data_IF_272420026824
#
_entry.id   IF_272420026824
#
_cell.length_a   1.000
_cell.length_b   1.000
_cell.length_c   1.000
_cell.angle_alpha   90.00
_cell.angle_beta   90.00
_cell.angle_gamma   90.00
#
_symmetry.space_group_name_H-M   'P 1'
#
loop_
_entity.id
_entity.type
_entity.pdbx_description
1 polymer ?
#
# COMPACT_ATOMS: atom_id res chain seq x y z
N UNK A 1 -17.72 48.43 34.88
CA UNK A 1 -17.47 50.26 34.39
C UNK A 1 -16.65 50.78 33.30
N UNK A 2 -17.24 50.98 32.15
CA UNK A 2 -16.77 51.29 31.03
C UNK A 2 -15.73 52.45 31.23
N UNK A 3 -15.00 52.57 30.37
CA UNK A 3 -14.62 54.50 30.19
C UNK A 3 -14.31 53.97 28.84
N UNK A 4 -15.07 55.21 27.97
CA UNK A 4 -14.77 55.36 26.68
C UNK A 4 -13.34 55.77 26.53
N UNK A 5 -12.90 55.67 25.37
CA UNK A 5 -11.27 56.14 24.65
C UNK A 5 -12.02 56.87 23.25
N UNK A 6 -11.70 58.48 23.45
CA UNK A 6 -12.00 59.22 22.01
C UNK A 6 -11.23 59.04 21.05
N UNK A 7 -11.99 59.10 19.78
CA UNK A 7 -11.61 59.44 18.54
C UNK A 7 -11.05 60.25 18.13
N UNK A 8 -9.73 61.09 18.04
CA UNK A 8 -9.19 62.14 17.93
C UNK A 8 -8.57 61.99 16.34
N UNK A 9 -9.22 62.55 15.46
CA UNK A 9 -9.25 62.18 13.87
C UNK A 9 -8.20 63.77 13.73
N UNK A 10 -6.67 63.83 14.16
CA UNK A 10 -5.58 64.51 13.13
C UNK A 10 -4.89 63.83 12.07
N UNK A 11 -5.64 64.06 10.76
CA UNK A 11 -5.19 64.41 9.71
C UNK A 11 -3.69 65.35 9.47
N UNK A 12 -2.68 65.16 9.31
CA UNK A 12 -1.63 66.28 8.82
C UNK A 12 -0.77 65.85 7.94
N UNK A 13 -1.35 66.25 7.02
CA UNK A 13 -0.01 66.00 5.71
C UNK A 13 0.94 66.51 5.49
N UNK A 14 1.81 65.72 5.08
CA UNK A 14 3.34 65.59 5.20
C UNK A 14 4.46 65.22 6.03
N UNK A 15 4.78 63.67 5.81
CA UNK A 15 6.13 63.17 5.98
C UNK A 15 6.01 61.74 5.05
N UNK A 16 6.35 62.15 3.46
CA UNK A 16 6.73 60.83 3.41
C UNK A 16 8.30 59.93 4.03
N UNK A 17 7.59 59.38 4.92
CA UNK A 17 8.97 58.35 5.47
C UNK A 17 8.90 57.21 4.23
N UNK A 18 10.27 56.75 3.76
CA UNK A 18 10.50 56.22 2.81
C UNK A 18 10.67 54.51 3.63
N UNK A 19 9.88 53.92 3.30
CA UNK A 19 9.94 52.27 4.23
C UNK A 19 11.18 51.68 3.70
N UNK A 20 12.55 51.91 4.11
CA UNK A 20 13.34 50.97 3.15
C UNK A 20 13.18 50.00 4.16
N UNK A 21 12.73 48.72 3.67
CA UNK A 21 12.26 47.55 3.74
C UNK A 21 13.89 46.81 3.32
N UNK A 22 14.76 46.84 4.80
CA UNK A 22 16.08 45.98 4.63
C UNK A 22 15.26 44.47 4.82
N UNK A 23 15.79 43.83 3.83
CA UNK A 23 15.70 42.61 3.48
C UNK A 23 16.71 41.92 4.79
N UNK A 24 15.79 41.00 5.22
CA UNK A 24 16.81 40.44 6.46
C UNK A 24 17.27 39.20 5.46
N UNK A 25 18.71 39.25 4.84
CA UNK A 25 18.91 38.54 4.17
C UNK A 25 18.54 36.67 5.74
N UNK A 26 17.63 35.89 4.87
CA UNK A 26 17.54 35.11 5.76
C UNK A 26 18.83 33.76 5.61
N UNK A 27 19.71 34.39 7.00
CA UNK A 27 20.77 33.30 6.73
C UNK A 27 20.31 31.75 6.99
N UNK A 28 20.41 31.36 5.74
CA UNK A 28 20.24 30.00 5.63
C UNK A 28 21.14 29.19 7.21
N UNK A 29 20.36 28.59 7.87
CA UNK A 29 20.58 28.00 9.45
C UNK A 29 21.81 26.94 9.17
N UNK A 30 22.84 27.23 9.66
CA UNK A 30 24.37 26.49 9.37
C UNK A 30 23.76 25.22 10.36
N UNK A 31 24.10 23.75 9.45
CA UNK A 31 23.53 22.87 10.16
C UNK A 31 24.63 22.42 11.68
N UNK A 32 23.80 22.31 12.78
CA UNK A 32 23.94 21.82 14.37
C UNK A 32 24.51 20.67 13.70
N UNK A 33 26.18 20.39 13.47
CA UNK A 33 26.35 18.77 13.74
C UNK A 33 27.21 18.93 14.90
N UNK A 34 26.66 18.05 15.73
CA UNK A 34 27.67 17.72 16.79
C UNK A 34 28.40 16.31 17.36
N UNK A 35 28.39 15.68 15.71
CA UNK A 35 29.06 14.33 15.42
C UNK A 35 30.11 14.45 15.20
N UNK A 36 31.13 13.82 14.74
CA UNK A 36 32.22 13.63 13.95
C UNK A 36 32.04 12.85 13.17
N UNK A 37 32.71 12.88 11.91
CA UNK A 37 32.69 12.68 10.75
C UNK A 37 34.48 12.29 10.01
N UNK A 38 34.91 11.08 10.23
CA UNK A 38 36.22 10.31 10.09
C UNK A 38 36.35 9.54 8.86
N UNK A 39 36.97 9.89 7.39
CA UNK A 39 36.83 9.44 6.88
C UNK A 39 38.42 8.19 6.99
N UNK A 40 38.48 7.09 6.94
CA UNK A 40 39.22 6.04 7.57
C UNK A 40 40.05 5.66 5.59
N UNK A 41 41.29 5.84 5.58
CA UNK A 41 41.97 5.11 4.64
C UNK A 41 42.41 3.98 4.65
N UNK A 42 42.27 3.06 3.47
CA UNK A 42 42.89 1.79 3.19
C UNK A 42 44.10 1.82 4.32
N UNK A 43 45.44 2.31 4.53
CA UNK A 43 46.04 2.30 5.10
C UNK A 43 46.35 2.29 6.55
N UNK A 44 44.60 2.42 7.00
CA UNK A 44 44.15 2.94 8.60
C UNK A 44 44.67 4.33 8.55
N UNK A 45 44.91 5.05 7.87
CA UNK A 45 44.74 6.58 8.07
C UNK A 45 43.42 7.78 8.62
N UNK A 46 43.09 7.91 9.48
CA UNK A 46 42.18 8.68 9.60
C UNK A 46 42.02 10.21 9.34
N UNK A 47 41.20 11.02 8.83
CA UNK A 47 40.79 12.05 8.35
C UNK A 47 39.60 13.05 8.68
N UNK A 48 39.55 13.39 10.06
CA UNK A 48 38.31 14.28 9.75
C UNK A 48 37.73 15.17 8.97
N UNK A 49 36.16 15.91 8.89
CA UNK A 49 35.83 16.34 8.14
C UNK A 49 34.75 17.03 8.69
N UNK A 50 33.95 18.54 7.99
CA UNK A 50 32.74 19.10 8.64
C UNK A 50 31.56 18.79 8.42
N UNK A 51 31.71 17.79 7.09
CA UNK A 51 30.31 17.63 6.42
C UNK A 51 31.03 16.45 5.82
N UNK A 52 29.78 15.25 5.69
CA UNK A 52 29.70 14.28 5.09
C UNK A 52 30.00 14.49 3.11
N UNK A 53 29.22 15.30 2.98
CA UNK A 53 29.98 15.88 1.15
C UNK A 53 31.50 15.94 1.19
N UNK A 54 32.07 16.45 2.15
CA UNK A 54 33.29 16.75 2.02
C UNK A 54 34.10 15.31 2.30
N UNK A 55 34.33 14.54 3.25
CA UNK A 55 34.28 13.39 3.19
C UNK A 55 34.30 12.37 2.06
N UNK A 56 33.05 12.49 1.51
CA UNK A 56 33.07 11.66 0.17
C UNK A 56 33.88 12.45 -1.02
N UNK A 57 33.87 13.69 -1.52
CA UNK A 57 34.58 14.00 -2.15
C UNK A 57 36.15 13.65 -2.19
N UNK A 58 36.41 13.74 -1.03
CA UNK A 58 37.90 13.53 -0.27
C UNK A 58 38.30 11.74 -0.85
N UNK A 59 37.23 10.71 -0.66
CA UNK A 59 37.25 9.33 -0.63
C UNK A 59 37.90 9.13 -2.47
N UNK A 60 38.38 7.95 -2.01
CA UNK A 60 39.29 7.45 -3.85
C UNK A 60 38.37 7.48 -4.69
N UNK A 61 38.36 8.24 -5.86
CA UNK A 61 37.77 7.61 -7.28
C UNK A 61 38.08 6.35 -8.29
N UNK A 62 37.22 6.29 -9.29
CA UNK A 62 37.37 4.76 -9.68
C UNK A 62 37.80 3.31 -8.75
N UNK A 63 37.47 3.19 -8.18
CA UNK A 63 37.54 2.05 -7.39
C UNK A 63 36.22 0.93 -7.63
N UNK A 64 35.85 1.47 -7.97
CA UNK A 64 34.19 0.68 -8.34
C UNK A 64 33.85 -0.18 -7.39
N UNK A 65 32.60 -0.87 -7.62
CA UNK A 65 32.50 -1.64 -6.58
C UNK A 65 32.84 -2.67 -6.56
N UNK A 66 33.78 -3.61 -7.38
CA UNK A 66 34.28 -4.47 -6.71
C UNK A 66 35.68 -4.38 -5.99
N UNK A 67 36.10 -2.91 -6.16
CA UNK A 67 37.42 -2.51 -5.34
C UNK A 67 37.33 -2.69 -3.66
N UNK A 68 38.72 -1.98 -3.00
CA UNK A 68 38.37 -1.75 -1.69
C UNK A 68 37.08 -0.75 -1.01
N UNK A 69 36.45 -1.05 -0.36
CA UNK A 69 35.35 0.33 0.91
C UNK A 69 35.98 0.82 1.39
N UNK A 70 35.88 2.65 0.94
CA UNK A 70 36.13 3.42 1.66
C UNK A 70 35.28 3.70 2.83
N UNK A 71 35.99 3.61 3.93
CA UNK A 71 35.01 3.49 5.40
C UNK A 71 34.83 5.30 5.68
N UNK A 72 33.90 5.30 5.91
CA UNK A 72 33.20 6.86 6.82
C UNK A 72 32.80 6.78 7.76
N UNK A 73 33.54 6.67 8.97
CA UNK A 73 32.79 6.26 10.31
C UNK A 73 32.12 7.57 11.39
N UNK A 74 31.21 7.46 11.39
CA UNK A 74 30.27 8.87 12.03
C UNK A 74 29.54 8.65 13.73
N UNK A 75 29.52 9.76 14.56
CA UNK A 75 29.28 9.35 15.33
C UNK A 75 28.55 10.82 16.21
N UNK A 76 27.65 10.46 16.97
CA UNK A 76 26.62 11.73 17.64
C UNK A 76 25.88 12.05 16.48
N UNK A 77 25.10 13.16 16.06
CA UNK A 77 23.92 14.03 15.12
C UNK A 77 25.22 14.59 14.25
N UNK A 78 24.76 13.87 13.04
CA UNK A 78 25.01 14.60 11.58
C UNK A 78 24.07 15.20 11.21
N UNK A 79 24.00 16.53 10.69
CA UNK A 79 22.80 17.00 9.25
C UNK A 79 23.24 17.09 8.04
N UNK A 80 22.00 16.86 7.36
CA UNK A 80 22.25 16.76 5.69
C UNK A 80 21.83 18.16 5.27
N UNK A 81 22.23 19.22 4.89
CA UNK A 81 20.88 20.29 4.24
C UNK A 81 21.46 20.17 3.45
N UNK A 82 21.80 19.63 1.99
CA UNK A 82 22.10 19.11 0.73
C UNK A 82 22.70 17.90 -0.04
N UNK A 83 21.99 17.74 -1.27
CA UNK A 83 22.13 16.40 -1.59
C UNK A 83 23.38 16.05 -1.32
N UNK A 84 24.04 14.96 -1.03
CA UNK A 84 25.23 14.48 -1.01
C UNK A 84 25.95 13.09 -1.96
N UNK A 85 26.48 13.54 -2.87
CA UNK A 85 26.30 12.92 -4.14
C UNK A 85 27.15 11.86 -4.15
N UNK A 86 27.24 10.61 -4.41
CA UNK A 86 28.43 9.63 -4.46
C UNK A 86 28.14 9.32 -6.01
N UNK A 87 29.37 9.15 -6.87
CA UNK A 87 29.68 9.36 -7.90
C UNK A 87 30.82 9.15 -8.49
N UNK A 88 31.31 8.84 -9.23
CA UNK A 88 33.29 8.68 -10.03
C UNK A 88 33.73 7.40 -9.51
N UNK A 89 32.69 6.33 -9.47
CA UNK A 89 32.95 4.48 -9.36
C UNK A 89 33.71 5.14 -8.10
N UNK A 90 33.25 5.03 -6.82
CA UNK A 90 33.29 5.26 -5.39
C UNK A 90 33.00 4.07 -5.15
N UNK A 91 33.85 3.52 -3.90
CA UNK A 91 33.47 2.75 -3.46
C UNK A 91 32.52 3.03 -1.88
N UNK A 92 31.76 3.04 -0.77
CA UNK A 92 31.70 3.96 0.06
C UNK A 92 30.85 3.23 1.11
N UNK A 93 31.22 2.88 2.21
CA UNK A 93 30.44 2.76 3.48
C UNK A 93 30.34 3.89 4.15
N UNK A 94 29.29 4.49 4.75
CA UNK A 94 29.33 5.01 6.06
C UNK A 94 28.86 4.08 7.24
N UNK A 95 29.72 4.15 8.14
CA UNK A 95 29.21 3.49 9.62
C UNK A 95 29.08 3.75 10.75
N UNK A 96 28.49 3.60 11.86
CA UNK A 96 28.57 4.26 12.67
C UNK A 96 29.88 3.65 13.63
N UNK A 97 30.34 5.05 14.34
CA UNK A 97 31.35 4.37 15.52
C UNK A 97 31.14 4.27 16.89
N UNK A 98 29.78 5.03 17.22
CA UNK A 98 29.09 4.61 18.59
C UNK A 98 27.72 4.33 18.00
N UNK A 99 27.17 3.44 19.19
CA UNK A 99 26.07 3.70 19.34
C UNK A 99 25.06 4.81 19.74
N UNK A 100 23.78 4.76 19.28
CA UNK A 100 22.70 6.32 18.90
C UNK A 100 23.34 7.03 17.89
N UNK A 101 24.32 6.91 17.02
CA UNK A 101 24.66 7.64 15.77
C UNK A 101 22.84 7.64 14.97
N UNK A 102 23.24 8.98 14.79
CA UNK A 102 22.15 9.66 13.63
C UNK A 102 22.30 10.53 12.64
N UNK A 103 22.52 10.27 11.42
CA UNK A 103 22.28 11.22 9.96
C UNK A 103 20.84 11.37 9.95
N UNK A 104 20.70 12.93 9.88
CA UNK A 104 19.43 13.95 9.38
C UNK A 104 19.25 14.81 8.66
N UNK A 105 18.14 14.67 8.50
CA UNK A 105 18.24 15.39 7.17
C UNK A 105 17.72 17.33 7.76
N UNK A 106 18.25 18.40 7.61
CA UNK A 106 18.25 19.61 8.05
C UNK A 106 17.02 20.31 8.18
N UNK A 107 16.63 20.98 8.52
CA UNK A 107 15.05 21.90 8.58
C UNK A 107 15.31 22.59 7.55
N UNK A 108 14.29 23.08 6.29
CA UNK A 108 14.06 23.11 5.81
C UNK A 108 15.57 22.74 4.16
N UNK A 109 15.86 21.47 4.25
CA UNK A 109 16.24 20.95 3.29
C UNK A 109 15.17 19.72 2.41
N UNK A 110 14.69 19.70 1.54
CA UNK A 110 13.89 19.25 0.51
C UNK A 110 14.58 17.58 -0.30
N UNK A 111 15.34 18.40 -0.48
CA UNK A 111 15.86 17.56 -1.61
C UNK A 111 16.12 15.72 -1.42
N UNK A 112 16.98 14.96 -2.39
CA UNK A 112 17.50 13.62 -1.57
C UNK A 112 18.54 13.59 -0.62
N UNK A 113 18.53 13.29 0.61
CA UNK A 113 19.62 13.49 0.98
C UNK A 113 20.71 12.79 0.58
N UNK A 114 20.86 11.47 -0.06
CA UNK A 114 22.01 10.70 -0.45
C UNK A 114 21.41 10.32 -2.02
N UNK A 115 22.20 10.64 -3.50
CA UNK A 115 22.48 10.22 -4.18
C UNK A 115 23.60 9.34 -4.89
N UNK A 116 23.08 8.08 -5.31
CA UNK A 116 23.91 7.17 -6.42
C UNK A 116 24.19 7.24 -7.83
N UNK A 117 25.16 7.66 -8.02
CA UNK A 117 25.36 7.75 -9.77
C UNK A 117 26.00 6.75 -10.13
N UNK A 118 26.35 6.87 -11.39
CA UNK A 118 27.32 5.70 -11.92
C UNK A 118 27.41 4.49 -11.90
N UNK A 119 26.89 3.46 -12.87
CA UNK A 119 27.06 2.45 -13.04
C UNK A 119 27.93 1.34 -11.93
N UNK A 120 29.40 1.90 -11.95
CA UNK A 120 30.00 1.51 -10.98
C UNK A 120 30.23 1.90 -9.63
N UNK A 121 29.25 2.52 -9.37
CA UNK A 121 29.27 2.99 -7.79
C UNK A 121 28.88 2.05 -6.86
N UNK A 122 29.28 2.08 -5.74
CA UNK A 122 28.72 1.68 -4.70
C UNK A 122 28.58 2.06 -3.54
N UNK A 123 27.49 2.33 -2.96
CA UNK A 123 27.39 3.46 -1.28
C UNK A 123 26.48 2.16 -0.41
N UNK A 124 27.17 2.34 0.58
CA UNK A 124 26.22 1.55 2.08
C UNK A 124 26.45 1.69 3.31
N UNK A 125 25.57 1.96 3.42
CA UNK A 125 25.01 2.04 5.41
C UNK A 125 25.50 1.04 5.88
N UNK A 126 26.06 0.89 6.69
CA UNK A 126 26.37 0.05 7.93
C UNK A 126 27.84 -1.03 7.64
N UNK A 127 28.74 -1.51 7.54
CA UNK A 127 30.02 -2.31 7.58
C UNK A 127 30.14 -3.39 6.88
N UNK A 128 28.62 -4.25 6.66
CA UNK A 128 28.42 -5.67 5.93
C UNK A 128 29.22 -6.31 5.84
N UNK A 129 30.42 -6.62 7.47
CA UNK A 129 31.16 -7.56 7.25
C UNK A 129 31.06 -8.54 8.78
N UNK A 130 30.92 -9.54 8.37
CA UNK A 130 30.86 -10.95 9.59
C UNK A 130 31.66 -10.47 10.35
N UNK A 131 31.19 -10.70 12.07
CA UNK A 131 31.87 -10.85 13.08
C UNK A 131 32.35 -9.14 14.00
N UNK A 132 32.19 -8.40 12.94
CA UNK A 132 32.28 -6.58 13.89
C UNK A 132 31.36 -6.55 14.68
N UNK A 133 31.22 -5.49 15.24
CA UNK A 133 30.53 -5.36 16.18
C UNK A 133 29.06 -4.52 15.40
N UNK A 134 27.99 -5.00 15.63
CA UNK A 134 27.01 -4.36 14.68
C UNK A 134 26.31 -2.90 15.90
N UNK A 135 26.77 -1.62 15.71
CA UNK A 135 26.48 0.08 16.30
C UNK A 135 25.45 0.34 15.66
N UNK A 136 24.28 0.79 16.22
CA UNK A 136 23.15 1.65 16.14
C UNK A 136 23.35 3.02 14.89
N UNK A 137 23.03 2.98 13.73
CA UNK A 137 23.05 4.23 12.97
C UNK A 137 21.52 4.20 12.42
N UNK A 138 20.89 5.38 12.82
CA UNK A 138 19.75 5.81 12.48
C UNK A 138 19.93 7.00 11.18
N UNK A 139 19.25 6.66 9.95
CA UNK A 139 19.36 7.97 8.60
C UNK A 139 17.83 8.23 8.65
N UNK A 140 17.41 9.53 9.25
CA UNK A 140 16.17 10.22 9.62
C UNK A 140 15.51 11.26 8.37
N UNK A 141 14.54 11.02 7.56
CA UNK A 141 14.42 12.55 6.96
C UNK A 141 13.63 13.02 7.68
N UNK A 142 13.55 13.15 9.20
CA UNK A 142 13.59 14.19 10.13
C UNK A 142 11.69 14.55 9.97
N UNK A 143 10.67 14.04 9.70
CA UNK A 143 9.66 14.03 9.69
C UNK A 143 8.62 15.39 10.29
N UNK A 144 9.31 15.36 11.56
CA UNK A 144 9.15 16.82 12.35
C UNK A 144 9.37 17.82 11.64
N UNK A 145 10.17 17.82 10.97
CA UNK A 145 10.82 19.16 9.88
C UNK A 145 9.23 19.65 9.02
N UNK A 146 8.62 18.97 8.25
CA UNK A 146 7.71 18.62 7.33
C UNK A 146 8.14 17.79 6.24
N UNK A 147 7.11 18.40 4.93
CA UNK A 147 7.77 17.88 3.98
C UNK A 147 8.43 17.69 2.69
N UNK A 148 8.91 16.56 2.48
CA UNK A 148 10.26 16.45 1.93
C UNK A 148 9.90 16.72 0.31
N UNK A 149 10.26 16.58 -0.93
CA UNK A 149 10.62 16.24 -2.34
C UNK A 149 11.27 15.28 -2.75
N UNK A 150 12.42 15.20 -1.95
CA UNK A 150 13.04 13.56 -2.56
C UNK A 150 12.78 12.44 -1.10
N UNK A 151 13.71 11.61 -1.14
CA UNK A 151 13.92 10.41 -0.64
C UNK A 151 15.14 10.49 -0.27
N UNK A 152 15.32 9.94 1.22
CA UNK A 152 16.46 9.28 1.77
C UNK A 152 17.56 8.89 1.43
N UNK A 153 17.63 7.93 0.27
CA UNK A 153 18.08 7.23 -0.68
C UNK A 153 17.71 7.44 -2.35
N UNK A 154 18.25 8.54 -3.53
CA UNK A 154 17.76 8.06 -4.54
C UNK A 154 18.85 7.20 -5.81
N UNK A 155 18.80 6.30 -6.15
CA UNK A 155 19.83 5.30 -6.77
C UNK A 155 19.21 5.45 -8.19
N UNK A 156 20.08 6.49 -8.84
CA UNK A 156 19.84 6.50 -10.22
C UNK A 156 20.78 5.61 -11.17
N UNK A 157 21.87 4.72 -10.29
CA UNK A 157 23.02 3.80 -11.33
C UNK A 157 23.50 3.55 -10.16
N UNK A 158 24.32 2.48 -10.39
CA UNK A 158 25.42 1.88 -9.42
C UNK A 158 24.72 0.96 -8.10
N UNK A 159 25.24 0.82 -6.86
CA UNK A 159 24.71 -0.11 -6.07
C UNK A 159 24.56 0.37 -4.61
N UNK A 160 23.05 0.38 -3.96
CA UNK A 160 23.07 0.73 -2.70
C UNK A 160 22.79 -0.56 -1.70
N UNK A 161 23.56 -0.49 -0.66
CA UNK A 161 23.55 -1.69 0.41
C UNK A 161 22.88 -1.12 1.50
N UNK A 162 22.48 -2.04 2.59
CA UNK A 162 21.59 -1.62 3.89
C UNK A 162 22.33 -2.87 4.50
N UNK A 163 22.75 -2.72 5.70
CA UNK A 163 23.34 -3.64 6.81
C UNK A 163 22.68 -3.62 8.03
N UNK A 164 23.26 -4.86 8.69
CA UNK A 164 22.37 -4.87 10.11
C UNK A 164 22.73 -3.27 10.99
N UNK A 165 22.21 -2.85 12.09
CA UNK A 165 21.85 -2.30 12.73
C UNK A 165 21.49 -0.50 12.47
N UNK A 166 21.35 -0.80 11.29
CA UNK A 166 20.94 0.16 10.31
C UNK A 166 19.53 1.17 10.23
N UNK A 167 18.37 1.84 10.47
CA UNK A 167 17.40 2.00 10.57
C UNK A 167 16.83 3.21 9.45
N UNK A 168 16.56 3.14 8.26
CA UNK A 168 15.61 3.95 7.66
C UNK A 168 15.02 4.66 8.13
N UNK A 169 14.29 6.02 8.38
CA UNK A 169 12.91 6.35 9.44
C UNK A 169 12.51 7.83 9.10
N UNK A 170 11.47 7.73 9.24
CA UNK A 170 10.86 9.15 9.15
C UNK A 170 10.94 10.23 8.06
N UNK A 171 11.50 9.91 6.43
CA UNK A 171 11.32 10.40 5.87
C UNK A 171 9.36 10.91 5.32
N UNK A 172 8.87 11.55 4.87
CA UNK A 172 7.82 12.31 4.09
C UNK A 172 8.05 12.41 3.16
N UNK A 173 7.61 12.56 1.98
CA UNK A 173 7.69 12.93 0.66
C UNK A 173 6.47 12.82 -0.37
N UNK A 174 6.66 13.86 -1.58
CA UNK A 174 5.60 13.78 -2.64
C UNK A 174 6.67 12.54 -3.10
N UNK A 175 7.48 12.46 -3.15
CA UNK A 175 8.47 11.74 -4.24
C UNK A 175 8.21 9.82 -3.97
N UNK A 176 8.23 8.86 -5.21
CA UNK A 176 8.38 7.73 -4.70
C UNK A 176 9.20 7.08 -4.17
N UNK A 177 9.20 6.09 -3.18
CA UNK A 177 10.14 5.76 -2.45
C UNK A 177 11.21 6.85 -1.40
N UNK A 178 9.76 6.50 -0.17
CA UNK A 178 10.56 7.91 0.98
C UNK A 178 11.45 7.55 1.62
N UNK A 179 12.33 6.46 1.55
CA UNK A 179 13.22 5.87 2.05
C UNK A 179 14.31 5.69 1.02
N UNK A 180 14.02 4.78 0.06
CA UNK A 180 14.91 4.56 -0.99
C UNK A 180 14.05 4.65 -2.62
N UNK A 181 14.37 5.02 -3.71
CA UNK A 181 14.10 5.64 -4.83
C UNK A 181 14.90 5.09 -5.42
N UNK A 182 15.08 3.74 -6.54
CA UNK A 182 15.89 3.45 -7.24
C UNK A 182 15.23 2.81 -8.80
N UNK A 183 15.71 4.17 -9.42
CA UNK A 183 15.33 4.10 -11.15
C UNK A 183 16.19 4.04 -12.28
N UNK A 184 17.48 3.37 -11.26
CA UNK A 184 18.45 2.79 -12.90
C UNK A 184 19.22 1.90 -11.96
N UNK A 185 19.63 1.91 -10.60
CA UNK A 185 20.65 1.13 -10.13
C UNK A 185 20.08 -0.38 -9.44
N UNK A 186 20.78 -0.61 -8.34
CA UNK A 186 20.43 -2.32 -7.78
C UNK A 186 20.48 -1.56 -6.30
N UNK A 187 19.31 -2.68 -5.51
CA UNK A 187 19.53 -2.44 -4.01
C UNK A 187 19.90 -4.06 -3.47
N UNK A 188 20.69 -3.93 -2.30
CA UNK A 188 21.18 -4.97 -1.79
C UNK A 188 20.53 -4.50 -0.11
N UNK A 189 19.63 -5.48 0.90
CA UNK A 189 19.02 -5.15 1.69
C UNK A 189 19.51 -6.51 2.89
N UNK A 190 20.83 -6.37 3.36
CA UNK A 190 21.39 -7.67 3.93
C UNK A 190 20.96 -7.50 5.32
N UNK A 191 20.46 -6.96 5.91
CA UNK A 191 19.84 -6.70 7.13
C UNK A 191 19.38 -5.26 7.06
N UNK A 192 19.04 -4.51 8.38
CA UNK A 192 18.45 -3.38 8.85
C UNK A 192 16.97 -3.32 8.69
N UNK A 193 16.58 -1.92 8.99
CA UNK A 193 15.25 -1.89 9.81
C UNK A 193 14.84 -0.51 8.64
N UNK A 194 13.33 -0.45 7.78
CA UNK A 194 13.29 0.88 7.11
C UNK A 194 11.66 0.74 7.55
N UNK A 195 11.41 2.01 8.44
CA UNK A 195 9.99 1.95 9.28
C UNK A 195 9.84 2.96 9.28
N UNK A 196 8.39 3.72 9.75
CA UNK A 196 7.91 4.94 9.70
C UNK A 196 8.29 6.17 8.55
N UNK A 197 8.50 5.50 7.25
CA UNK A 197 8.30 6.54 6.27
C UNK A 197 6.87 6.43 5.97
N UNK A 198 6.82 7.61 5.26
CA UNK A 198 5.25 7.89 5.07
C UNK A 198 5.65 8.54 2.90
N UNK A 199 5.07 8.12 1.97
CA UNK A 199 5.19 9.02 0.63
C UNK A 199 3.53 8.97 0.53
N UNK A 200 3.63 10.43 -0.11
CA UNK A 200 2.06 11.01 -0.76
C UNK A 200 1.96 10.19 -1.48
N UNK A 201 2.75 9.17 -2.58
CA UNK A 201 2.15 8.64 -3.63
C UNK A 201 1.71 9.30 -4.95
N UNK A 202 2.11 9.42 -6.04
CA UNK A 202 1.60 9.94 -7.05
C UNK A 202 0.79 8.95 -7.54
N UNK A 203 -0.66 9.28 -7.25
CA UNK A 203 -2.02 8.28 -7.87
C UNK A 203 -1.70 9.56 -9.51
N UNK A 204 -1.20 9.27 -10.38
CA UNK A 204 -0.95 9.53 -11.74
C UNK A 204 -2.89 9.12 -12.30
N UNK A 205 -3.71 9.48 -13.09
CA UNK A 205 -4.80 9.42 -13.63
C UNK A 205 -4.92 7.49 -14.03
N UNK A 206 -3.86 7.35 -14.31
CA UNK A 206 -3.36 6.13 -14.61
C UNK A 206 -3.57 4.89 -13.50
N UNK A 207 -3.79 5.08 -12.14
CA UNK A 207 -3.62 4.53 -11.08
C UNK A 207 -2.59 4.11 -10.68
N UNK A 208 -1.39 3.84 -10.94
CA UNK A 208 0.00 3.72 -10.87
C UNK A 208 -0.07 3.96 -9.24
N UNK A 209 0.37 2.83 -8.56
CA UNK A 209 0.67 3.19 -7.60
C UNK A 209 2.47 3.26 -7.03
N UNK A 210 2.79 4.44 -6.97
CA UNK A 210 4.21 5.06 -6.87
C UNK A 210 4.78 5.11 -5.63
N UNK A 211 4.21 5.10 -4.41
CA UNK A 211 4.65 5.40 -3.26
C UNK A 211 5.09 4.40 -2.83
N UNK A 212 5.23 4.05 -0.95
CA UNK A 212 6.50 3.22 -0.65
C UNK A 212 7.31 4.01 0.17
N UNK A 213 7.70 3.05 1.15
CA UNK A 213 9.24 3.53 1.37
C UNK A 213 10.38 3.04 0.82
N UNK A 214 10.21 1.77 -0.13
CA UNK A 214 10.89 1.81 -1.26
C UNK A 214 9.97 1.54 -2.65
N UNK A 215 10.71 2.24 -3.47
CA UNK A 215 10.48 2.16 -4.92
C UNK A 215 11.14 1.62 -5.97
N UNK A 216 11.26 0.47 -6.38
CA UNK A 216 12.41 -0.05 -6.95
C UNK A 216 11.26 -0.14 -8.87
N UNK A 217 12.77 0.35 -9.84
CA UNK A 217 12.14 -0.09 -11.05
C UNK A 217 13.17 -1.50 -11.23
N UNK A 218 14.10 -2.04 -10.65
CA UNK A 218 14.91 -3.04 -10.59
C UNK A 218 14.95 -4.33 -9.59
N UNK A 219 15.52 -4.99 -9.69
CA UNK A 219 15.58 -5.89 -8.93
C UNK A 219 16.21 -5.42 -7.15
N UNK A 220 15.17 -6.04 -5.99
CA UNK A 220 15.98 -6.24 -4.50
C UNK A 220 16.35 -7.27 -3.83
N UNK A 221 17.69 -7.02 -3.74
CA UNK A 221 18.36 -8.08 -3.39
C UNK A 221 18.44 -8.69 -1.56
N UNK A 222 17.78 -9.37 -1.08
CA UNK A 222 17.61 -9.40 -0.06
C UNK A 222 18.22 -11.07 1.13
N UNK A 223 18.59 -10.53 2.27
CA UNK A 223 19.24 -11.65 3.08
C UNK A 223 19.39 -10.86 4.23
N UNK A 224 19.78 -11.99 5.03
CA UNK A 224 19.74 -11.87 6.88
C UNK A 224 18.25 -10.99 7.39
N UNK A 225 18.43 -10.77 8.41
CA UNK A 225 17.37 -10.02 9.24
C UNK A 225 16.84 -8.92 9.11
N UNK A 226 16.85 -8.19 7.63
CA UNK A 226 15.60 -7.58 7.07
C UNK A 226 14.53 -7.29 7.22
N UNK A 227 13.79 -5.60 7.69
CA UNK A 227 12.60 -5.70 7.69
C UNK A 227 12.39 -4.35 7.28
N UNK A 228 10.91 -4.33 6.58
CA UNK A 228 10.52 -3.44 5.35
C UNK A 228 9.32 -3.70 5.81
N UNK A 229 8.55 -2.56 7.21
CA UNK A 229 7.03 -2.59 7.09
C UNK A 229 6.80 -1.44 8.33
N UNK A 230 5.72 -1.07 8.30
CA UNK A 230 5.03 -0.13 9.18
C UNK A 230 5.48 1.18 8.16
N UNK A 231 5.57 1.26 7.03
CA UNK A 231 5.48 2.38 6.32
C UNK A 231 3.97 2.78 5.73
N UNK A 232 4.06 3.92 5.44
CA UNK A 232 2.61 4.26 4.75
C UNK A 232 2.50 5.18 3.96
N UNK A 233 1.26 5.37 3.12
CA UNK A 233 1.08 6.22 2.09
C UNK A 233 -0.02 7.40 2.80
N UNK A 234 -0.23 8.36 1.96
CA UNK A 234 -1.04 9.63 2.41
C UNK A 234 -2.41 8.90 3.08
N UNK A 235 -2.78 8.01 2.34
CA UNK A 235 -4.09 7.71 2.78
C UNK A 235 -3.61 6.77 4.26
N UNK A 236 -2.70 6.64 4.44
CA UNK A 236 -2.01 5.66 6.03
C UNK A 236 -2.06 4.50 5.77
N UNK A 237 -2.36 3.44 4.64
CA UNK A 237 -2.40 2.30 4.47
C UNK A 237 -1.09 1.74 4.58
N UNK A 238 -0.71 0.83 4.66
CA UNK A 238 0.62 0.41 4.73
C UNK A 238 0.95 0.07 3.04
N UNK A 239 2.05 0.48 3.05
CA UNK A 239 3.02 0.54 2.11
C UNK A 239 4.41 0.50 1.91
N UNK A 240 5.06 -0.27 2.08
CA UNK A 240 6.59 -0.72 2.50
C UNK A 240 7.32 -0.95 0.85
N UNK A 241 7.27 -1.88 0.04
CA UNK A 241 7.75 -1.72 -0.63
C UNK A 241 6.89 -2.06 -1.75
N UNK A 242 6.88 -1.09 -3.08
CA UNK A 242 6.47 -1.31 -4.67
C UNK A 242 7.39 -1.27 -5.50
N UNK A 243 7.07 -2.21 -6.23
CA UNK A 243 7.83 -3.12 -7.12
C UNK A 243 7.14 -2.35 -8.89
N UNK A 244 8.18 -1.72 -9.68
CA UNK A 244 7.46 -0.64 -10.36
C UNK A 244 7.92 -1.16 -11.54
N UNK A 245 8.57 -2.08 -11.91
CA UNK A 245 9.05 -2.30 -13.32
C UNK A 245 9.22 -3.87 -13.77
N UNK A 246 9.42 -3.84 -15.01
CA UNK A 246 9.15 -5.21 -15.49
C UNK A 246 10.13 -6.20 -14.46
N UNK A 247 11.79 -5.80 -14.26
CA UNK A 247 12.33 -6.10 -13.98
C UNK A 247 12.58 -6.75 -11.79
N UNK A 248 11.29 -5.34 -11.77
CA UNK A 248 11.31 -5.45 -10.51
C UNK A 248 10.97 -6.65 -9.48
N UNK A 249 11.50 -7.28 -8.63
CA UNK A 249 11.56 -8.21 -7.68
C UNK A 249 12.11 -8.45 -6.93
N UNK A 250 11.75 -8.93 -5.67
CA UNK A 250 12.62 -9.52 -4.73
C UNK A 250 13.68 -10.74 -4.45
N UNK A 251 14.59 -10.17 -4.53
CA UNK A 251 15.66 -11.69 -4.90
C UNK A 251 16.12 -12.25 -3.59
N UNK A 252 16.01 -13.22 -2.77
CA UNK A 252 17.02 -13.74 -1.80
C UNK A 252 18.06 -13.91 -2.20
N UNK A 253 19.39 -13.43 -2.02
CA UNK A 253 20.53 -14.27 -2.43
C UNK A 253 21.12 -14.47 -1.00
N UNK A 254 20.81 -15.01 -0.31
CA UNK A 254 21.13 -15.71 1.02
C UNK A 254 19.38 -16.53 2.14
N UNK A 255 20.27 -16.73 3.18
CA UNK A 255 18.91 -16.75 4.33
C UNK A 255 18.63 -15.62 4.61
N UNK A 256 16.66 -15.94 4.40
CA UNK A 256 16.11 -14.76 5.19
C UNK A 256 16.38 -15.15 6.68
N UNK A 257 16.66 -14.80 7.83
CA UNK A 257 16.42 -14.42 9.79
C UNK A 257 14.69 -15.15 9.63
N UNK A 258 14.92 -15.40 10.93
CA UNK A 258 13.29 -15.58 11.40
C UNK A 258 12.59 -14.35 11.76
N UNK A 259 13.25 -13.23 12.17
CA UNK A 259 12.59 -11.99 12.28
C UNK A 259 12.49 -11.08 10.59
N UNK A 260 12.85 -11.61 9.97
CA UNK A 260 12.55 -10.60 8.54
C UNK A 260 11.26 -10.80 8.32
N UNK A 261 10.70 -9.18 7.53
CA UNK A 261 9.21 -9.09 7.71
C UNK A 261 9.36 -8.58 6.64
N UNK A 262 8.77 -8.40 4.78
CA UNK A 262 9.22 -7.49 3.81
C UNK A 262 7.58 -7.25 3.53
N UNK A 263 6.64 -6.40 3.50
CA UNK A 263 5.42 -5.97 2.91
C UNK A 263 5.86 -5.49 2.03
N UNK A 264 5.25 -5.96 1.10
CA UNK A 264 5.30 -5.29 -0.84
C UNK A 264 3.99 -5.19 -1.81
N UNK A 265 3.80 -4.20 -2.44
CA UNK A 265 2.81 -4.40 -3.55
C UNK A 265 3.79 -4.24 -5.10
N UNK A 266 2.95 -4.38 -5.87
CA UNK A 266 3.05 -3.95 -6.99
C UNK A 266 2.50 -3.01 -8.05
N UNK A 267 3.13 -2.01 -8.28
CA UNK A 267 2.15 -0.97 -9.49
C UNK A 267 1.51 -1.64 -10.64
N UNK A 268 2.18 -2.40 -11.11
CA UNK A 268 1.41 -3.38 -12.52
C UNK A 268 1.59 -4.58 -12.09
N UNK A 269 0.64 -4.56 -11.31
CA UNK A 269 -0.13 -6.14 -10.90
C UNK A 269 -0.52 -6.78 -11.97
N UNK A 270 -0.03 -8.41 -12.05
CA UNK A 270 -0.92 -8.82 -12.96
C UNK A 270 -0.66 -10.49 -13.11
N UNK A 271 -1.16 -11.47 -13.27
CA UNK A 271 -1.13 -12.47 -13.23
C UNK A 271 0.19 -13.26 -13.98
N UNK A 272 1.24 -13.77 -13.62
CA UNK A 272 2.61 -13.89 -13.75
C UNK A 272 3.54 -13.04 -13.65
N UNK A 273 3.45 -11.67 -13.48
CA UNK A 273 4.23 -10.98 -12.44
C UNK A 273 4.91 -11.10 -11.40
N UNK A 274 6.25 -11.48 -11.36
CA UNK A 274 6.97 -12.04 -10.21
C UNK A 274 7.06 -11.09 -9.10
N UNK A 275 7.40 -11.45 -7.61
CA UNK A 275 7.16 -10.84 -6.83
C UNK A 275 8.37 -11.29 -6.33
N UNK A 276 8.58 -12.48 -5.93
CA UNK A 276 10.13 -12.73 -5.64
C UNK A 276 10.54 -13.96 -6.45
N UNK A 277 12.25 -14.24 -5.93
CA UNK A 277 12.56 -15.19 -6.79
C UNK A 277 13.70 -15.70 -6.06
N UNK A 278 14.74 -16.93 -5.71
CA UNK A 278 15.39 -17.30 -5.54
C UNK A 278 16.80 -16.91 -6.43
N UNK A 279 17.47 -16.15 -5.64
CA UNK A 279 18.90 -15.89 -6.29
C UNK A 279 19.70 -17.18 -6.46
N UNK A 280 21.08 -17.08 -7.14
CA UNK A 280 22.00 -18.51 -7.14
C UNK A 280 23.50 -17.81 -7.01
N UNK A 281 24.30 -18.48 -6.72
CA UNK A 281 25.53 -18.32 -6.52
C UNK A 281 26.17 -18.17 -8.06
N UNK A 282 27.15 -18.50 -8.49
CA UNK A 282 27.97 -18.29 -9.90
C UNK A 282 28.08 -19.93 -10.36
N UNK A 283 27.55 -20.38 -9.53
CA UNK A 283 27.83 -21.77 -10.31
C UNK A 283 25.94 -22.53 -10.83
N UNK A 284 24.94 -21.23 -10.39
CA UNK A 284 23.57 -21.46 -10.56
C UNK A 284 23.10 -22.69 -9.13
N UNK A 285 24.00 -22.77 -8.15
CA UNK A 285 23.03 -22.85 -6.62
C UNK A 285 22.09 -22.21 -6.22
N UNK A 286 20.86 -22.63 -5.69
CA UNK A 286 20.27 -21.84 -5.21
C UNK A 286 21.01 -21.94 -3.72
N UNK A 287 20.39 -19.60 -3.41
CA UNK A 287 21.26 -19.64 -2.03
C UNK A 287 20.03 -19.41 -0.90
N UNK A 288 18.71 -20.10 -1.52
CA UNK A 288 17.68 -19.91 -0.20
C UNK A 288 16.84 -20.77 -0.96
N UNK A 289 15.90 -21.06 0.16
CA UNK A 289 14.77 -21.67 -0.35
C UNK A 289 13.44 -21.11 -0.59
N UNK A 290 12.50 -21.28 -1.17
CA UNK A 290 11.67 -20.27 -2.06
C UNK A 290 10.51 -20.26 -0.78
N UNK A 291 9.84 -21.46 0.29
CA UNK A 291 9.78 -21.39 1.63
C UNK A 291 10.50 -20.36 2.34
N UNK A 292 11.30 -20.30 2.54
CA UNK A 292 12.26 -19.64 3.37
C UNK A 292 11.97 -17.65 3.03
N UNK A 293 11.44 -17.46 1.70
CA UNK A 293 11.32 -16.67 1.31
C UNK A 293 9.68 -15.72 1.50
N UNK A 294 9.10 -17.32 1.20
CA UNK A 294 7.53 -17.09 0.82
C UNK A 294 6.89 -16.96 3.17
N UNK A 295 7.73 -17.23 3.84
CA UNK A 295 7.54 -16.89 5.41
C UNK A 295 7.75 -15.51 6.03
N UNK A 296 8.33 -14.47 4.70
CA UNK A 296 9.09 -13.39 5.15
C UNK A 296 8.28 -12.23 4.25
N UNK A 297 8.32 -12.45 3.21
CA UNK A 297 7.20 -11.77 1.80
C UNK A 297 5.83 -11.74 2.12
N UNK A 298 5.36 -10.59 2.38
CA UNK A 298 3.83 -10.78 1.99
C UNK A 298 3.10 -9.79 1.34
N UNK A 299 2.82 -10.09 0.48
CA UNK A 299 1.73 -9.31 -0.46
C UNK A 299 0.62 -8.69 -0.34
N UNK A 300 0.60 -7.10 0.15
CA UNK A 300 -0.55 -6.48 0.35
C UNK A 300 -1.62 -6.55 -0.42
N UNK A 301 -1.82 -6.74 -1.51
CA UNK A 301 -2.86 -6.75 -2.58
C UNK A 301 -3.55 -8.14 -2.97
N UNK A 302 -4.04 -8.96 -1.23
CA UNK A 302 -4.42 -10.21 -1.23
C UNK A 302 -6.11 -10.41 -2.21
N UNK A 303 -6.62 -9.46 -2.12
CA UNK A 303 -8.12 -9.54 -2.79
C UNK A 303 -8.37 -9.87 -3.89
N UNK A 304 -6.55 -9.42 -5.23
CA UNK A 304 -6.75 -10.16 -6.50
C UNK A 304 -6.26 -10.92 -6.95
N UNK A 305 -4.76 -10.72 -5.96
CA UNK A 305 -3.38 -11.86 -5.94
C UNK A 305 -3.02 -12.40 -4.77
N UNK A 306 -2.37 -13.72 -5.36
CA UNK A 306 -1.27 -14.10 -4.23
C UNK A 306 -0.16 -14.68 -5.10
N UNK A 307 0.24 -14.95 -3.87
CA UNK A 307 1.83 -15.23 -4.61
C UNK A 307 2.27 -16.71 -4.68
N UNK A 308 2.51 -17.27 -6.18
CA UNK A 308 2.80 -18.71 -6.65
C UNK A 308 4.01 -19.43 -5.28
N UNK A 309 3.18 -20.17 -5.00
CA UNK A 309 4.83 -20.67 -3.71
C UNK A 309 5.79 -21.46 -4.55
N UNK A 310 5.41 -21.79 -6.23
CA UNK A 310 6.47 -22.62 -6.68
C UNK A 310 7.39 -21.73 -7.65
N UNK A 311 6.52 -20.62 -8.18
CA UNK A 311 7.01 -20.26 -9.17
C UNK A 311 7.30 -18.14 -8.19
N UNK A 312 6.86 -18.11 -7.64
CA UNK A 312 7.22 -16.57 -6.72
C UNK A 312 6.14 -15.36 -7.82
N UNK A 313 5.70 -15.86 -8.71
CA UNK A 313 5.08 -15.26 -9.48
C UNK A 313 3.39 -14.92 -8.75
N UNK A 314 2.36 -13.65 -9.20
CA UNK A 314 1.42 -13.23 -9.04
C UNK A 314 0.62 -14.53 -9.76
N UNK A 315 -0.30 -14.43 -9.35
CA UNK A 315 -1.18 -15.54 -9.82
C UNK A 315 -3.16 -14.85 -9.19
N UNK A 316 -3.92 -14.88 -9.95
CA UNK A 316 -4.92 -14.22 -9.71
C UNK A 316 -6.20 -15.17 -8.16
N UNK A 317 -6.30 -14.55 -7.70
CA UNK A 317 -7.17 -14.90 -6.72
C UNK A 317 -8.45 -15.08 -7.38
N UNK A 318 -9.04 -16.22 -7.47
CA UNK A 318 -9.88 -16.90 -8.09
C UNK A 318 -11.22 -16.38 -7.12
N UNK A 319 -12.13 -14.59 -7.17
CA UNK A 319 -12.67 -14.99 -6.20
C UNK A 319 -13.59 -16.02 -5.83
N UNK A 320 -14.08 -16.75 -4.73
CA UNK A 320 -14.82 -17.74 -4.69
C UNK A 320 -16.03 -17.79 -5.07
N UNK A 321 -16.68 -18.47 -6.01
CA UNK A 321 -17.86 -18.38 -6.47
C UNK A 321 -18.69 -19.85 -5.86
N UNK A 322 -19.74 -19.14 -5.69
CA UNK A 322 -20.90 -20.35 -5.34
C UNK A 322 -21.34 -21.34 -6.26
N UNK A 323 -21.07 -22.34 -6.23
CA UNK A 323 -22.06 -23.57 -6.84
C UNK A 323 -23.35 -23.38 -6.74
N UNK A 324 -23.72 -22.64 -5.53
CA UNK A 324 -25.17 -22.76 -5.36
C UNK A 324 -26.20 -22.51 -6.71
N UNK A 325 -27.13 -23.45 -7.03
CA UNK A 325 -28.47 -22.87 -7.58
C UNK A 325 -29.66 -23.16 -6.99
N UNK A 326 -30.78 -22.41 -7.85
CA UNK A 326 -31.93 -22.22 -7.04
C UNK A 326 -32.71 -23.01 -8.29
N UNK A 327 -34.00 -23.86 -8.12
CA UNK A 327 -34.73 -24.36 -8.57
C UNK A 327 -36.04 -24.13 -8.50
N UNK A 328 -37.27 -23.55 -9.16
CA UNK A 328 -38.59 -23.56 -8.15
C UNK A 328 -39.56 -24.81 -8.27
N UNK A 329 -39.78 -25.25 -7.29
CA UNK A 329 -41.13 -26.47 -7.04
C UNK A 329 -41.77 -26.06 -7.11
N UNK A 330 -42.68 -25.15 -6.94
CA UNK A 330 -44.26 -24.47 -7.22
C UNK A 330 -44.12 -22.95 -6.66
N UNK A 331 -45.02 -21.88 -7.68
CA UNK A 331 -45.07 -20.91 -7.51
C UNK A 331 -47.17 -21.09 -7.43
N UNK A 332 -47.64 -19.96 -6.68
CA UNK A 332 -49.27 -20.10 -7.22
C UNK A 332 -49.60 -19.09 -6.14
N UNK A 333 -51.07 -18.27 -6.78
CA UNK A 333 -51.53 -17.20 -5.83
C UNK A 333 -52.14 -17.98 -4.43
N UNK A 334 -51.50 -17.75 -3.46
CA UNK A 334 -52.97 -18.58 -2.49
C UNK A 334 -54.50 -18.19 -2.20
N UNK A 335 -54.71 -19.37 -2.17
CA UNK A 335 -56.45 -19.90 -2.09
C UNK A 335 -57.07 -19.07 -1.41
N UNK A 336 -56.41 -19.18 -0.07
CA UNK A 336 -57.37 -18.65 1.40
C UNK A 336 -56.91 -17.16 1.82
N UNK A 337 -55.78 -16.85 1.53
CA UNK A 337 -55.26 -15.21 1.66
C UNK A 337 -55.18 -13.97 0.57
N UNK A 338 -55.99 -13.44 0.17
CA UNK A 338 -56.22 -12.33 -0.88
C UNK A 338 -54.43 -11.49 -0.88
N UNK A 339 -53.75 -10.97 -2.43
CA UNK A 339 -52.83 -10.29 -2.15
C UNK A 339 -51.54 -11.24 -1.47
N UNK A 340 -51.72 -12.89 -1.39
CA UNK A 340 -50.50 -13.47 -0.80
C UNK A 340 -49.99 -14.63 -1.91
N UNK A 341 -49.07 -15.00 -1.81
CA UNK A 341 -47.90 -16.14 -2.95
C UNK A 341 -47.55 -17.20 -2.11
N UNK A 342 -47.83 -17.88 -2.53
CA UNK A 342 -46.62 -19.08 -2.08
C UNK A 342 -45.88 -19.53 -3.06
N UNK A 343 -44.75 -19.92 -2.42
CA UNK A 343 -44.02 -19.50 -3.38
C UNK A 343 -42.85 -21.27 -2.59
N UNK A 344 -42.66 -22.19 -3.42
CA UNK A 344 -41.77 -23.36 -3.14
C UNK A 344 -40.69 -23.76 -3.65
N UNK A 345 -39.23 -23.07 -3.64
CA UNK A 345 -38.30 -24.00 -3.96
C UNK A 345 -36.61 -24.48 -3.51
N UNK A 346 -36.16 -25.17 -4.13
CA UNK A 346 -35.53 -26.12 -3.29
C UNK A 346 -33.86 -25.80 -4.10
N UNK A 347 -32.67 -25.79 -3.03
CA UNK A 347 -31.09 -25.99 -3.76
C UNK A 347 -30.41 -27.11 -3.77
N UNK A 348 -29.58 -27.09 -4.68
CA UNK A 348 -28.55 -28.12 -4.62
C UNK A 348 -27.87 -27.98 -3.21
N UNK A 349 -26.92 -29.15 -3.14
CA UNK A 349 -26.21 -29.48 -1.53
C UNK A 349 -25.11 -28.09 -1.62
N UNK A 350 -24.66 -27.26 -1.96
CA UNK A 350 -23.69 -26.22 -2.00
C UNK A 350 -25.00 -25.01 -1.31
N UNK A 351 -26.25 -25.45 -1.35
CA UNK A 351 -27.13 -24.32 -0.77
C UNK A 351 -27.56 -24.62 0.57
N UNK A 352 -27.23 -25.93 1.13
CA UNK A 352 -27.36 -26.08 2.48
C UNK A 352 -27.11 -25.43 3.75
N UNK A 353 -27.58 -24.60 4.66
CA UNK A 353 -26.77 -23.57 5.07
C UNK A 353 -26.60 -22.52 5.51
N UNK A 354 -27.02 -22.32 3.72
CA UNK A 354 -27.10 -20.74 3.22
C UNK A 354 -28.28 -19.94 3.70
N UNK A 355 -28.25 -18.74 2.91
CA UNK A 355 -29.71 -17.71 3.55
C UNK A 355 -30.00 -17.13 2.19
N UNK A 356 -31.66 -16.89 1.92
CA UNK A 356 -32.20 -16.44 0.69
C UNK A 356 -33.28 -15.39 1.31
N UNK A 357 -33.18 -14.62 -0.01
CA UNK A 357 -33.99 -13.07 0.22
C UNK A 357 -34.97 -13.18 -1.34
N UNK A 358 -36.10 -12.87 -0.39
CA UNK A 358 -36.99 -12.86 -2.00
C UNK A 358 -37.84 -11.52 -1.92
N UNK A 359 -38.23 -10.88 -2.62
CA UNK A 359 -38.83 -9.74 -2.93
C UNK A 359 -39.72 -10.13 -4.89
N UNK A 360 -40.44 -9.14 -4.55
CA UNK A 360 -41.25 -9.39 -6.26
C UNK A 360 -41.97 -7.70 -6.59
N UNK A 361 -41.41 -7.73 -7.98
CA UNK A 361 -41.77 -6.61 -8.03
C UNK A 361 -42.98 -6.65 -9.68
N UNK A 362 -43.33 -5.77 -10.38
CA UNK A 362 -44.34 -5.74 -11.38
C UNK A 362 -43.67 -6.13 -12.71
N UNK A 363 -44.59 -6.86 -13.57
CA UNK A 363 -43.33 -7.89 -14.82
C UNK A 363 -43.27 -6.92 -15.27
N UNK A 364 -43.55 -5.69 -15.47
CA UNK A 364 -42.94 -4.69 -16.69
C UNK A 364 -41.67 -3.97 -15.74
N UNK A 365 -41.80 -3.82 -15.05
CA UNK A 365 -40.55 -2.91 -14.37
C UNK A 365 -38.88 -3.74 -14.29
N UNK A 366 -37.96 -3.42 -14.07
CA UNK A 366 -36.92 -4.40 -14.00
C UNK A 366 -36.80 -5.57 -13.07
N UNK A 367 -35.69 -6.15 -13.19
CA UNK A 367 -35.43 -7.10 -12.10
C UNK A 367 -34.26 -6.34 -11.14
N UNK A 368 -34.31 -6.38 -9.84
CA UNK A 368 -33.83 -5.76 -9.21
C UNK A 368 -32.44 -6.70 -8.58
N UNK A 369 -31.21 -6.02 -8.54
CA UNK A 369 -30.03 -6.22 -8.33
C UNK A 369 -29.93 -7.12 -6.68
N UNK A 370 -28.67 -8.45 -6.43
CA UNK A 370 -28.68 -8.98 -5.06
C UNK A 370 -28.78 -8.05 -4.35
N UNK A 371 -28.06 -6.78 -3.85
CA UNK A 371 -27.94 -6.35 -2.93
C UNK A 371 -28.74 -5.37 -2.69
N UNK A 372 -29.72 -4.63 -3.83
CA UNK A 372 -30.77 -4.56 -3.41
C UNK A 372 -31.86 -5.05 -2.82
N UNK A 373 -31.82 -6.18 -3.33
CA UNK A 373 -32.74 -7.26 -2.65
C UNK A 373 -32.52 -7.35 -1.39
N UNK A 374 -31.31 -7.85 -0.89
CA UNK A 374 -30.77 -8.20 0.22
C UNK A 374 -31.08 -6.87 1.38
N UNK A 375 -31.23 -5.48 0.75
CA UNK A 375 -31.19 -4.86 2.00
C UNK A 375 -32.89 -4.04 2.15
N UNK A 376 -33.86 -4.79 1.21
CA UNK A 376 -35.09 -4.28 1.35
C UNK A 376 -35.73 -5.73 0.87
N UNK A 377 -35.68 -6.85 0.95
CA UNK A 377 -36.31 -8.24 1.04
C UNK A 377 -38.06 -7.88 1.48
N UNK A 378 -39.13 -8.48 1.12
CA UNK A 378 -40.08 -9.09 1.55
C UNK A 378 -40.51 -10.56 2.64
N UNK A 379 -39.18 -11.41 2.38
CA UNK A 379 -39.34 -12.27 2.99
C UNK A 379 -37.41 -13.10 2.75
N UNK A 380 -36.95 -13.28 3.89
CA UNK A 380 -35.67 -14.32 4.06
C UNK A 380 -35.96 -15.31 5.07
N UNK A 381 -34.86 -16.19 4.83
CA UNK A 381 -34.66 -17.18 6.06
C UNK A 381 -33.81 -17.87 5.64
N UNK A 382 -33.11 -18.95 5.97
CA UNK A 382 -31.70 -20.18 6.26
C UNK A 382 -32.52 -21.12 5.22
N UNK A 383 -31.45 -22.10 4.87
CA UNK A 383 -32.13 -22.83 3.37
C UNK A 383 -31.09 -23.82 4.29
N UNK A 384 -32.62 -25.25 4.20
CA UNK A 384 -32.37 -26.62 5.11
C UNK A 384 -31.97 -27.44 3.20
N UNK A 385 -32.49 -27.82 2.59
CA UNK A 385 -32.31 -28.28 1.77
C UNK A 385 -33.47 -27.64 0.24
N UNK A 386 -34.88 -27.26 0.85
CA UNK A 386 -35.86 -26.49 0.72
C UNK A 386 -36.29 -25.53 0.95
N UNK A 387 -37.28 -24.42 0.51
CA UNK A 387 -37.73 -23.26 1.17
C UNK A 387 -39.00 -23.27 0.59
N UNK A 388 -40.13 -22.87 2.33
CA UNK A 388 -41.47 -22.72 1.63
C UNK A 388 -41.82 -21.01 2.15
N UNK A 389 -41.87 -20.14 1.27
CA UNK A 389 -41.86 -18.82 1.51
C UNK A 389 -43.61 -18.27 1.05
N UNK A 390 -44.05 -17.76 2.05
CA UNK A 390 -45.49 -17.06 1.80
C UNK A 390 -44.92 -15.54 1.36
N UNK A 391 -45.09 -15.02 0.57
CA UNK A 391 -45.22 -13.05 0.28
C UNK A 391 -46.65 -12.70 0.19
N UNK A 392 -46.94 -11.43 1.04
CA UNK A 392 -47.94 -11.14 1.85
C UNK A 392 -47.91 -9.62 0.47
N UNK A 393 -49.08 -9.02 0.55
CA UNK A 393 -49.19 -7.53 -0.05
C UNK A 393 -49.08 -7.25 -1.39
N UNK A 394 -48.91 -8.50 -1.97
CA UNK A 394 -48.27 -8.57 -3.53
C UNK A 394 -49.64 -8.08 -4.29
N UNK A 395 -49.29 -7.25 -5.20
CA UNK A 395 -50.52 -6.96 -6.42
C UNK A 395 -51.01 -7.48 -7.05
N UNK A 396 -52.32 -8.05 -7.19
CA UNK A 396 -52.87 -9.30 -7.80
C UNK A 396 -53.28 -9.12 -9.33
N UNK A 397 -53.45 -7.11 -9.56
CA UNK A 397 -54.05 -6.65 -10.90
C UNK A 397 -53.33 -6.90 -11.80
N UNK A 398 -52.39 -7.08 -11.69
CA UNK A 398 -51.30 -7.15 -12.75
C UNK A 398 -50.35 -8.49 -12.79
N UNK A 399 -49.63 -8.60 -13.44
CA UNK A 399 -48.75 -9.70 -13.52
C UNK A 399 -47.42 -9.22 -12.80
N UNK A 400 -46.53 -10.15 -11.97
CA UNK A 400 -45.38 -9.76 -11.28
C UNK A 400 -44.31 -10.94 -11.52
N UNK A 401 -43.12 -10.38 -11.52
CA UNK A 401 -42.09 -10.96 -11.03
C UNK A 401 -42.10 -11.49 -9.67
N UNK A 402 -41.61 -12.85 -9.83
CA UNK A 402 -40.91 -13.12 -7.66
C UNK A 402 -39.39 -13.43 -8.30
N UNK A 403 -38.50 -12.67 -7.61
CA UNK A 403 -37.58 -12.96 -7.36
C UNK A 403 -36.60 -13.38 -6.08
N UNK A 404 -36.04 -14.70 -5.99
CA UNK A 404 -35.11 -15.32 -5.52
C UNK A 404 -33.56 -15.08 -5.31
N UNK A 405 -32.87 -14.49 -4.44
CA UNK A 405 -31.43 -14.94 -4.16
C UNK A 405 -30.99 -15.09 -3.02
N UNK A 406 -30.03 -15.94 -2.99
CA UNK A 406 -29.49 -16.73 -1.85
C UNK A 406 -28.10 -16.54 -1.77
N UNK A 407 -27.52 -16.84 -0.91
CA UNK A 407 -26.12 -16.93 -0.73
C UNK A 407 -25.80 -18.26 0.30
N UNK A 408 -24.90 -19.22 -0.33
CA UNK A 408 -24.28 -20.15 0.73
C UNK A 408 -23.77 -19.57 1.77
N UNK A 409 -23.33 -20.86 2.61
CA UNK A 409 -23.17 -20.93 3.69
C UNK A 409 -21.87 -19.66 4.25
N UNK A 410 -21.25 -19.64 3.31
CA UNK A 410 -19.61 -18.78 2.93
C UNK A 410 -20.34 -17.78 2.93
N UNK A 411 -21.43 -17.15 2.43
CA UNK A 411 -21.77 -15.55 1.99
C UNK A 411 -21.63 -15.59 0.22
N UNK A 412 -21.37 -16.54 -0.37
CA UNK A 412 -21.66 -16.33 -1.98
C UNK A 412 -22.74 -16.33 -2.46
N UNK A 413 -23.02 -15.21 -2.92
CA UNK A 413 -24.18 -15.41 -4.09
C UNK A 413 -24.57 -16.81 -4.98
N UNK A 414 -25.52 -17.25 -5.47
CA UNK A 414 -26.10 -18.10 -5.89
C UNK A 414 -25.44 -18.20 -7.47
N UNK A 415 -24.94 -18.81 -8.10
CA UNK A 415 -25.03 -18.60 -10.00
C UNK A 415 -25.88 -17.94 -10.58
N UNK A 416 -27.13 -17.79 -10.37
CA UNK A 416 -28.37 -16.64 -10.69
C UNK A 416 -29.55 -17.09 -9.88
N UNK A 417 -29.95 -16.03 -9.76
CA UNK A 417 -31.50 -15.34 -8.89
C UNK A 417 -32.41 -16.41 -9.86
N UNK A 418 -32.79 -17.23 -8.90
CA UNK A 418 -34.44 -17.47 -9.41
C UNK A 418 -35.62 -16.62 -9.99
N UNK A 419 -35.99 -16.30 -11.31
CA UNK A 419 -36.83 -15.07 -11.50
C UNK A 419 -38.00 -16.40 -11.76
N UNK A 420 -39.65 -15.92 -11.25
CA UNK A 420 -40.59 -16.60 -11.61
C UNK A 420 -41.78 -15.29 -11.83
N UNK A 421 -42.38 -15.80 -12.84
CA UNK A 421 -43.63 -14.96 -13.49
C UNK A 421 -44.77 -15.43 -12.74
N UNK A 422 -46.06 -14.78 -12.44
CA UNK A 422 -47.02 -15.15 -11.88
C UNK A 422 -48.07 -14.33 -12.77
N UNK A 423 -49.06 -14.53 -13.35
CA UNK A 423 -50.17 -13.59 -14.20
C UNK A 423 -51.29 -13.03 -13.27
N UNK A 424 -51.92 -11.83 -13.38
CA UNK A 424 -52.56 -11.42 -12.46
C UNK A 424 -53.56 -12.42 -12.15
N UNK A 425 -53.94 -12.21 -10.71
CA UNK A 425 -55.37 -13.21 -10.67
C UNK A 425 -56.90 -12.66 -11.23
N UNK A 426 -57.51 -13.16 -11.92
CA UNK A 426 -58.47 -12.88 -12.18
C UNK A 426 -59.87 -12.44 -11.37
N UNK A 427 -59.90 -11.39 -11.38
CA UNK A 427 -60.74 -10.99 -10.22
C UNK A 427 -61.96 -11.27 -10.51
N UNK A 428 -62.68 -12.70 -9.40
CA UNK A 428 -63.92 -12.63 -9.40
C UNK A 428 -64.84 -11.72 -9.63
N UNK A 429 -65.66 -12.03 -10.33
CA UNK A 429 -67.05 -11.09 -10.62
C UNK A 429 -67.55 -11.05 -9.74
N UNK A 430 -67.95 -9.63 -9.50
CA UNK A 430 -68.78 -9.53 -8.41
C UNK A 430 -70.09 -9.48 -8.93
N UNK A 431 -70.88 -10.40 -8.17
CA UNK A 431 -72.40 -10.54 -8.57
C UNK A 431 -72.56 -9.34 -7.92
N UNK A 432 -73.58 -8.68 -9.28
CA UNK A 432 -74.48 -7.78 -9.06
C UNK A 432 -75.80 -8.11 -8.48
N UNK A 433 -76.36 -7.32 -7.38
CA UNK A 433 -77.50 -7.85 -6.63
C UNK A 433 -78.59 -8.18 -7.86
N UNK A 434 -78.85 -8.92 -8.27
CA UNK A 434 -80.32 -9.00 -8.65
C UNK A 434 -81.34 -8.45 -7.83
N UNK A 435 -81.96 -6.92 -8.28
CA UNK A 435 -82.97 -6.22 -7.87
C UNK A 435 -84.36 -7.06 -8.05
N UNK A 436 -84.93 -7.53 -7.17
CA UNK A 436 -85.87 -8.04 -7.94
C UNK A 436 -87.42 -7.23 -7.34
N UNK A 437 -87.78 -6.27 -8.03
CA UNK A 437 -88.91 -5.56 -8.23
C UNK A 437 -89.81 -6.51 -8.42
N UNK A 438 -90.42 -6.30 -7.00
CA UNK A 438 -92.02 -6.68 -6.67
C UNK A 438 -92.83 -6.07 -7.83
N UNK A 439 -93.31 -7.15 -8.80
CA UNK A 439 -94.62 -6.70 -9.47
C UNK A 439 -96.31 -6.47 -8.59
N UNK A 440 -97.24 -5.39 -8.76
CA UNK A 440 -98.01 -5.39 -8.41
C UNK A 440 -99.45 -6.22 -8.47
#
# INVERSE_FOLDING_TARGET
>A
QAADAVVDDGFNSGDTAELTLEEEESATPTPETTGQIILKAADGTQTSYSTLAEAIAAAPVNIGKDGEVTQILVTGTVEISETVVIDQNKNISIAAAADGTTIKRAAGFLGDMFKVKDESTSFQFGTGKEGETVLSLTVTGALDQGDATGSIISVEGGYFGLSDGVTLTGNRTSAPGAAICNSGGSIGLAGGTITGNQSEGIVNEAAEITGGAIYSLGEIRVSGAVIVKDNKDDGLNDNSIVLGGDNACIAAIGQLAETADLQVRRSDAAAGKIIVKVGTDANGTALTTMENILAHVHYLDTTEYTINNQTGALESVTAPVSTMTLTADSISWNKAYEHTVDLTFHTNDAGVGGRYYVTWVKKSDSTPGFEAVKSNYKSSGDIASSASVQLTDVAYDTAIKVVVYAEDSKGLEAVAPLVLTLKAKASTPTETPVTTTPTP
#
